data_IF_418397604704
#
_entry.id   IF_418397604704
#
_cell.length_a   1.000
_cell.length_b   1.000
_cell.length_c   1.000
_cell.angle_alpha   90.00
_cell.angle_beta   90.00
_cell.angle_gamma   90.00
#
_symmetry.space_group_name_H-M   'P 1'
#
loop_
_entity.id
_entity.type
_entity.pdbx_description
1 polymer ?
#
# COMPACT_ATOMS: atom_id res chain seq x y z
N UNK A 1 -20.04 3.44 -21.65
CA UNK A 1 -21.45 3.36 -21.93
C UNK A 1 -22.25 4.27 -20.89
N UNK A 2 -23.14 5.19 -20.92
CA UNK A 2 -23.95 5.52 -20.41
C UNK A 2 -25.49 4.61 -19.94
N UNK A 3 -25.66 4.22 -18.64
CA UNK A 3 -26.73 3.47 -18.51
C UNK A 3 -28.15 4.52 -17.49
N UNK A 4 -29.22 4.58 -18.17
CA UNK A 4 -30.07 5.16 -17.32
C UNK A 4 -31.01 4.30 -16.58
N UNK A 5 -30.66 3.48 -15.33
CA UNK A 5 -30.80 2.74 -14.27
C UNK A 5 -32.22 3.28 -13.32
N UNK A 6 -32.24 4.24 -13.28
CA UNK A 6 -34.00 4.61 -13.21
C UNK A 6 -34.48 6.19 -13.49
N UNK A 7 -35.55 6.53 -14.04
CA UNK A 7 -36.22 7.80 -14.47
C UNK A 7 -37.71 7.65 -13.89
N UNK A 8 -37.33 8.77 -12.64
CA UNK A 8 -38.52 8.84 -11.83
C UNK A 8 -39.47 10.61 -12.89
N UNK A 9 -40.16 11.00 -12.54
CA UNK A 9 -40.85 12.07 -13.66
C UNK A 9 -40.15 13.48 -13.37
N UNK A 10 -39.31 13.49 -11.89
CA UNK A 10 -38.26 14.44 -11.29
C UNK A 10 -36.90 14.43 -11.61
N UNK A 11 -36.86 13.19 -11.71
CA UNK A 11 -35.17 13.13 -11.49
C UNK A 11 -34.84 11.06 -11.86
N UNK A 12 -33.08 11.39 -12.48
CA UNK A 12 -32.84 10.73 -13.43
C UNK A 12 -31.45 10.09 -12.30
N UNK A 13 -31.20 8.95 -12.39
CA UNK A 13 -29.97 8.40 -12.18
C UNK A 13 -29.33 7.72 -13.32
N UNK A 14 -28.28 7.97 -13.46
CA UNK A 14 -27.16 7.80 -14.69
C UNK A 14 -26.60 7.11 -14.04
N UNK A 15 -25.70 5.72 -14.79
CA UNK A 15 -24.34 5.21 -14.38
C UNK A 15 -23.72 5.35 -15.86
N UNK A 16 -21.84 5.71 -15.67
CA UNK A 16 -21.30 6.10 -16.72
C UNK A 16 -20.26 5.39 -16.63
N UNK A 17 -19.39 4.68 -17.69
CA UNK A 17 -18.69 3.83 -17.75
C UNK A 17 -17.58 4.10 -18.64
N UNK A 18 -16.25 4.62 -19.19
CA UNK A 18 -15.80 4.82 -20.21
C UNK A 18 -16.68 5.59 -21.14
N UNK A 19 -17.17 6.88 -20.88
CA UNK A 19 -17.99 7.81 -21.72
C UNK A 19 -17.22 7.86 -23.24
N UNK A 20 -18.42 7.81 -24.09
CA UNK A 20 -18.07 8.15 -25.42
C UNK A 20 -18.35 9.98 -25.19
N UNK A 21 -17.59 10.86 -26.13
CA UNK A 21 -18.01 12.12 -26.75
C UNK A 21 -19.25 12.16 -26.96
N UNK A 22 -20.15 11.29 -27.55
CA UNK A 22 -21.50 11.87 -27.75
C UNK A 22 -22.39 11.96 -26.73
N UNK A 23 -21.19 10.72 -25.78
CA UNK A 23 -22.70 10.51 -24.34
C UNK A 23 -22.48 12.15 -23.40
N UNK A 24 -21.16 12.14 -23.44
CA UNK A 24 -20.77 13.59 -22.74
C UNK A 24 -21.93 14.88 -22.80
N UNK A 25 -21.86 15.01 -24.29
CA UNK A 25 -22.40 15.72 -25.20
C UNK A 25 -23.89 15.92 -24.53
N UNK A 26 -24.42 14.64 -24.26
CA UNK A 26 -26.20 14.69 -24.25
C UNK A 26 -25.99 15.26 -22.80
N UNK A 27 -24.76 14.36 -21.40
CA UNK A 27 -25.18 14.91 -20.04
C UNK A 27 -24.72 16.73 -19.91
N UNK A 28 -24.08 17.52 -21.13
CA UNK A 28 -24.09 18.82 -21.02
C UNK A 28 -25.17 19.19 -21.35
N UNK A 29 -26.22 18.79 -22.50
CA UNK A 29 -27.26 19.49 -23.05
C UNK A 29 -28.55 19.21 -22.09
N UNK A 30 -29.26 17.94 -21.31
CA UNK A 30 -29.80 17.04 -21.49
C UNK A 30 -29.94 18.17 -19.65
N UNK A 31 -28.86 17.78 -19.33
CA UNK A 31 -29.44 17.55 -17.74
C UNK A 31 -27.63 18.88 -17.14
N UNK A 32 -27.53 19.58 -18.26
CA UNK A 32 -26.54 20.79 -17.82
C UNK A 32 -25.44 20.66 -17.07
N UNK A 33 -24.96 19.60 -17.42
CA UNK A 33 -23.48 19.23 -16.41
C UNK A 33 -22.60 20.50 -17.06
N UNK A 34 -21.84 20.55 -16.46
CA UNK A 34 -20.53 21.38 -17.19
C UNK A 34 -19.35 20.96 -17.42
N UNK A 35 -18.80 21.37 -18.50
CA UNK A 35 -17.39 20.40 -19.53
C UNK A 35 -16.59 20.60 -18.54
N UNK A 36 -16.13 21.48 -17.31
CA UNK A 36 -15.03 21.57 -16.75
C UNK A 36 -15.42 20.08 -15.57
N UNK A 37 -16.35 20.37 -14.77
CA UNK A 37 -17.14 19.17 -14.20
C UNK A 37 -17.27 17.93 -14.78
N UNK A 38 -17.07 17.72 -15.71
CA UNK A 38 -17.02 16.17 -17.06
C UNK A 38 -15.63 16.04 -16.60
N UNK A 39 -14.93 16.48 -17.02
CA UNK A 39 -13.47 16.37 -17.10
C UNK A 39 -12.50 15.72 -15.95
N UNK A 40 -13.53 16.46 -15.06
CA UNK A 40 -12.88 15.68 -13.67
C UNK A 40 -13.03 14.46 -13.14
N UNK A 41 -14.31 14.21 -13.73
CA UNK A 41 -15.15 13.04 -13.29
C UNK A 41 -14.63 11.77 -14.15
N UNK A 42 -13.91 11.99 -15.26
CA UNK A 42 -13.61 11.32 -16.30
C UNK A 42 -11.71 10.79 -16.33
N UNK A 43 -11.26 11.69 -15.64
CA UNK A 43 -10.05 11.45 -15.18
C UNK A 43 -9.70 10.51 -14.18
N UNK A 44 -9.07 9.36 -14.29
CA UNK A 44 -8.33 8.05 -13.77
C UNK A 44 -7.66 9.12 -13.06
N UNK A 45 -6.92 9.71 -13.03
CA UNK A 45 -5.45 10.09 -12.05
C UNK A 45 -6.59 11.73 -11.12
N UNK A 46 -7.53 11.68 -11.26
CA UNK A 46 -8.10 13.01 -9.99
C UNK A 46 -7.50 12.44 -8.98
N UNK A 47 -7.57 13.84 -8.51
CA UNK A 47 -7.50 13.66 -6.55
C UNK A 47 -9.02 13.44 -6.30
N UNK A 48 -9.09 13.08 -5.05
CA UNK A 48 -10.62 12.81 -3.67
C UNK A 48 -10.56 14.19 -3.58
N UNK A 49 -11.50 14.61 -3.76
CA UNK A 49 -12.39 15.92 -3.58
C UNK A 49 -13.91 16.30 -3.64
N UNK A 50 -14.52 16.91 -2.72
CA UNK A 50 -15.68 17.51 -2.85
C UNK A 50 -15.92 19.13 -3.62
N UNK A 51 -16.24 19.08 -4.49
CA UNK A 51 -16.60 20.46 -5.24
C UNK A 51 -18.12 20.88 -5.49
N UNK A 52 -18.23 22.17 -4.78
CA UNK A 52 -19.89 22.68 -5.02
C UNK A 52 -19.52 24.18 -6.19
N UNK A 53 -19.96 23.94 -7.24
CA UNK A 53 -20.46 24.84 -8.27
C UNK A 53 -21.58 25.78 -7.75
N UNK A 54 -22.03 26.51 -7.08
CA UNK A 54 -22.77 27.06 -6.90
C UNK A 54 -24.46 27.58 -7.85
N UNK A 55 -23.10 28.50 -9.12
CA UNK A 55 -24.15 28.87 -10.31
C UNK A 55 -24.52 27.94 -10.96
N UNK A 56 -23.99 26.64 -11.13
CA UNK A 56 -24.64 25.48 -12.03
C UNK A 56 -25.41 24.38 -10.78
N UNK A 57 -25.32 24.64 -9.40
CA UNK A 57 -25.81 23.76 -8.78
C UNK A 57 -25.53 22.49 -8.91
N UNK A 58 -24.13 22.02 -9.13
CA UNK A 58 -23.65 21.11 -9.18
C UNK A 58 -22.90 20.73 -7.68
N UNK A 59 -22.88 19.63 -7.28
CA UNK A 59 -22.02 18.85 -6.61
C UNK A 59 -21.23 17.71 -6.92
N UNK A 60 -20.30 17.62 -6.64
CA UNK A 60 -19.02 16.89 -7.29
C UNK A 60 -18.09 15.99 -5.72
N UNK A 61 -18.28 15.01 -5.96
CA UNK A 61 -17.79 14.09 -4.67
C UNK A 61 -16.74 12.90 -5.78
N UNK A 62 -15.25 13.85 -5.49
CA UNK A 62 -14.70 12.06 -6.22
C UNK A 62 -14.06 11.24 -5.23
N UNK A 63 -14.01 10.13 -5.63
CA UNK A 63 -13.40 8.98 -3.87
C UNK A 63 -12.49 8.13 -4.90
N UNK A 64 -11.70 7.55 -4.44
CA UNK A 64 -11.12 6.82 -4.78
C UNK A 64 -11.29 5.32 -3.88
N UNK A 65 -11.24 4.40 -5.20
CA UNK A 65 -12.19 2.95 -4.85
C UNK A 65 -10.60 2.25 -4.74
N UNK A 66 -10.98 0.71 -4.48
CA UNK A 66 -9.89 -0.12 -4.48
C UNK A 66 -10.68 -0.52 -6.19
N UNK A 67 -9.39 -1.05 -6.68
CA UNK A 67 -9.13 -1.85 -7.95
C UNK A 67 -9.98 -2.85 -7.81
N UNK A 68 -10.71 -3.45 -8.56
CA UNK A 68 -11.53 -5.21 -8.58
C UNK A 68 -10.13 -5.74 -9.05
N UNK A 69 -9.25 -5.25 -9.80
CA UNK A 69 -8.37 -6.44 -10.60
C UNK A 69 -6.88 -6.22 -9.61
N UNK A 70 -7.19 -7.22 -8.33
CA UNK A 70 -6.13 -7.88 -7.61
C UNK A 70 -4.89 -8.25 -7.97
N UNK A 71 -4.99 -8.89 -9.49
CA UNK A 71 -3.75 -9.19 -9.74
C UNK A 71 -2.99 -8.66 -10.27
N UNK A 72 -2.75 -7.54 -10.48
CA UNK A 72 -1.97 -6.55 -10.75
C UNK A 72 -1.27 -5.95 -9.38
N UNK A 73 -1.40 -6.39 -8.22
CA UNK A 73 -1.55 -6.04 -6.32
C UNK A 73 -2.78 -5.12 -6.42
N UNK A 74 -2.56 -3.72 -4.96
CA UNK A 74 -3.28 -2.93 -4.68
C UNK A 74 -3.03 -1.68 -5.54
N UNK A 75 -4.34 -1.56 -6.35
CA UNK A 75 -4.63 -0.53 -7.23
C UNK A 75 -5.40 0.64 -6.65
N UNK A 76 -5.69 2.03 -6.72
CA UNK A 76 -6.85 2.64 -6.64
C UNK A 76 -6.95 3.62 -7.32
N UNK A 77 -8.38 3.48 -8.25
CA UNK A 77 -9.00 4.50 -9.34
C UNK A 77 -10.35 5.25 -8.50
N UNK A 78 -10.67 6.83 -9.02
CA UNK A 78 -11.61 7.43 -8.79
C UNK A 78 -12.97 7.17 -9.38
N UNK A 79 -13.96 6.88 -8.62
CA UNK A 79 -15.24 6.69 -8.74
C UNK A 79 -16.03 8.18 -8.55
N UNK A 80 -16.62 9.23 -9.86
CA UNK A 80 -16.94 10.15 -9.29
C UNK A 80 -19.00 10.40 -8.88
N UNK A 81 -19.52 10.60 -8.16
CA UNK A 81 -20.51 10.68 -8.09
C UNK A 81 -20.95 12.65 -8.00
N UNK A 82 -22.00 12.47 -9.28
CA UNK A 82 -22.41 13.78 -9.84
C UNK A 82 -23.88 14.66 -9.41
N UNK A 83 -24.19 15.34 -8.26
CA UNK A 83 -25.05 15.37 -8.31
C UNK A 83 -25.59 16.96 -9.24
N UNK A 84 -26.62 16.62 -9.91
CA UNK A 84 -27.54 17.68 -10.74
C UNK A 84 -28.32 18.49 -10.33
N UNK A 85 -29.24 19.37 -10.59
CA UNK A 85 -30.86 19.16 -10.07
C UNK A 85 -31.64 18.39 -10.27
N UNK A 86 -31.75 17.75 -11.75
CA UNK A 86 -32.41 16.66 -11.76
C UNK A 86 -31.82 15.19 -12.25
N UNK A 87 -30.85 15.13 -11.80
CA UNK A 87 -29.95 13.89 -12.09
C UNK A 87 -28.74 13.79 -10.81
N UNK A 88 -28.82 12.04 -10.49
CA UNK A 88 -26.96 11.36 -10.29
C UNK A 88 -26.82 10.76 -11.38
N UNK A 89 -25.53 11.35 -11.48
CA UNK A 89 -24.51 11.02 -12.68
C UNK A 89 -23.31 9.91 -11.78
N UNK A 90 -23.28 9.07 -12.14
CA UNK A 90 -22.47 8.09 -11.33
C UNK A 90 -21.47 8.00 -12.50
N UNK A 91 -20.00 8.00 -11.86
CA UNK A 91 -18.87 7.88 -12.95
C UNK A 91 -17.96 6.73 -12.59
N UNK A 92 -17.38 5.56 -13.10
CA UNK A 92 -16.89 4.83 -13.18
C UNK A 92 -16.13 4.30 -13.94
N UNK A 93 -14.74 3.74 -14.05
CA UNK A 93 -13.78 2.79 -15.13
C UNK A 93 -14.27 1.51 -14.52
N UNK A 94 -13.32 0.72 -15.66
CA UNK A 94 -13.24 -0.60 -15.54
C UNK A 94 -13.18 -1.43 -14.14
N UNK A 95 -12.09 -1.49 -13.59
CA UNK A 95 -11.84 -1.46 -12.42
C UNK A 95 -12.38 -0.92 -11.28
N UNK A 96 -13.42 -0.42 -11.35
CA UNK A 96 -14.16 0.34 -10.38
C UNK A 96 -15.35 0.49 -10.42
N UNK A 97 -15.66 -0.48 -12.07
CA UNK A 97 -17.51 -0.62 -12.48
C UNK A 97 -18.38 -1.03 -11.25
N UNK A 98 -17.49 -2.34 -10.27
CA UNK A 98 -18.53 -2.96 -8.91
C UNK A 98 -19.07 -1.93 -8.47
N UNK A 99 -18.76 -0.69 -8.00
CA UNK A 99 -18.96 0.71 -7.79
C UNK A 99 -20.80 0.89 -7.93
N UNK A 100 -20.95 0.62 -8.71
CA UNK A 100 -22.17 0.90 -9.84
C UNK A 100 -23.49 -0.34 -8.88
N UNK A 101 -22.66 -1.42 -8.75
CA UNK A 101 -23.40 -2.29 -8.23
C UNK A 101 -24.08 -2.13 -6.33
N UNK A 102 -22.57 -2.03 -5.58
CA UNK A 102 -22.85 -1.42 -4.57
C UNK A 102 -23.99 -0.36 -4.93
N UNK A 103 -23.76 0.91 -5.08
CA UNK A 103 -25.11 1.60 -5.27
C UNK A 103 -26.30 1.44 -5.55
N UNK A 104 -26.44 0.37 -6.55
CA UNK A 104 -27.85 -0.04 -7.12
C UNK A 104 -28.58 -0.70 -5.51
N UNK A 105 -27.68 -1.69 -5.19
CA UNK A 105 -27.97 -2.44 -3.73
C UNK A 105 -28.03 -1.68 -2.30
N UNK A 106 -27.51 -0.44 -2.82
CA UNK A 106 -27.82 0.29 -1.40
C UNK A 106 -28.95 1.05 -1.56
N UNK A 107 -29.42 1.30 -2.81
CA UNK A 107 -30.56 2.26 -3.17
C UNK A 107 -32.11 0.99 -3.21
N UNK A 108 -31.87 0.36 -3.60
CA UNK A 108 -32.94 -1.31 -3.55
C UNK A 108 -33.29 -1.27 -1.96
N UNK A 109 -32.13 -1.08 -0.98
CA UNK A 109 -32.23 -1.66 0.36
C UNK A 109 -32.85 -0.26 1.05
N UNK A 110 -32.47 0.96 0.63
CA UNK A 110 -33.28 2.25 1.15
C UNK A 110 -34.48 1.98 0.81
N UNK A 111 -35.14 1.70 0.16
CA UNK A 111 -36.19 1.77 -0.94
C UNK A 111 -37.52 0.92 -0.19
N UNK A 112 -36.26 -0.23 0.07
CA UNK A 112 -36.91 -1.53 0.94
C UNK A 112 -37.68 -1.33 2.09
N UNK A 113 -37.01 -0.22 3.06
CA UNK A 113 -36.55 -0.09 4.24
C UNK A 113 -37.28 0.87 4.57
N UNK A 114 -37.83 1.57 3.30
CA UNK A 114 -38.40 2.97 3.07
C UNK A 114 -40.19 3.06 3.25
N UNK A 115 -41.06 2.69 4.63
CA UNK A 115 -42.69 2.65 4.76
C UNK A 115 -43.12 4.04 4.62
N UNK A 116 -42.89 5.28 3.74
CA UNK A 116 -43.31 6.10 3.87
C UNK A 116 -43.95 6.35 2.91
N UNK A 117 -45.43 6.85 2.67
CA UNK A 117 -46.26 6.83 1.39
C UNK A 117 -45.91 7.50 0.05
N UNK A 118 -45.22 8.89 0.87
CA UNK A 118 -44.75 9.96 0.44
C UNK A 118 -43.29 9.77 -0.28
N UNK A 119 -43.01 8.77 -0.09
CA UNK A 119 -41.57 8.22 -1.24
C UNK A 119 -41.21 9.43 -2.22
N UNK A 120 -40.64 10.49 -2.10
CA UNK A 120 -39.83 11.11 -3.12
C UNK A 120 -38.50 10.79 -3.31
N UNK A 121 -38.22 10.22 -5.00
CA UNK A 121 -37.15 9.77 -5.17
C UNK A 121 -36.13 11.02 -5.74
N UNK A 122 -35.43 12.08 -5.08
CA UNK A 122 -34.41 13.05 -5.32
C UNK A 122 -33.50 12.80 -4.88
N UNK A 123 -32.27 14.44 -4.85
CA UNK A 123 -30.95 14.02 -4.76
C UNK A 123 -31.22 14.39 -3.02
N UNK A 124 -31.84 14.17 -1.96
CA UNK A 124 -31.63 14.11 -0.71
C UNK A 124 -31.75 12.16 -0.41
N UNK A 125 -32.66 11.85 -1.60
CA UNK A 125 -32.42 9.83 -1.34
C UNK A 125 -31.38 9.76 -1.58
N UNK A 126 -30.88 10.37 -2.48
CA UNK A 126 -29.92 9.32 -3.13
C UNK A 126 -27.90 9.80 -2.65
N UNK A 127 -28.11 11.46 -2.05
CA UNK A 127 -26.92 11.27 -0.85
C UNK A 127 -27.37 10.42 0.28
N UNK A 128 -27.91 9.35 0.91
CA UNK A 128 -27.65 8.71 1.59
C UNK A 128 -27.28 7.27 1.31
N UNK A 129 -28.07 7.49 -0.28
CA UNK A 129 -27.11 5.76 -1.32
C UNK A 129 -26.11 6.16 -1.62
N UNK A 130 -25.77 7.17 -1.82
CA UNK A 130 -24.09 7.50 -2.25
C UNK A 130 -23.08 7.61 -0.67
N UNK A 131 -24.16 7.73 0.44
CA UNK A 131 -23.14 7.88 1.67
C UNK A 131 -23.00 6.30 2.09
N UNK A 132 -23.78 5.60 2.08
CA UNK A 132 -23.95 4.48 2.71
C UNK A 132 -22.75 3.53 1.20
N UNK A 133 -22.72 3.61 0.28
CA UNK A 133 -21.68 3.33 -0.38
C UNK A 133 -20.12 3.87 -0.51
N UNK A 134 -20.06 4.95 0.09
CA UNK A 134 -18.98 5.30 0.45
C UNK A 134 -18.74 5.07 1.77
N UNK A 135 -19.29 4.50 2.56
CA UNK A 135 -19.34 3.80 3.88
C UNK A 135 -18.73 2.56 3.86
N UNK A 136 -19.24 1.31 2.73
CA UNK A 136 -18.90 0.44 2.36
C UNK A 136 -17.33 0.37 1.60
N UNK A 137 -16.96 1.37 0.83
CA UNK A 137 -16.08 1.67 0.34
C UNK A 137 -14.58 1.81 1.35
N UNK A 138 -14.93 2.08 2.11
CA UNK A 138 -14.00 2.58 3.36
C UNK A 138 -13.88 1.56 4.05
N UNK A 139 -14.63 0.55 4.36
CA UNK A 139 -14.87 -0.71 4.89
C UNK A 139 -14.09 -1.90 4.25
N UNK A 140 -13.76 -1.49 2.68
CA UNK A 140 -12.89 -2.51 1.91
C UNK A 140 -12.13 -1.96 1.95
N UNK A 141 -11.63 -0.91 2.41
CA UNK A 141 -10.16 -0.12 2.45
C UNK A 141 -9.80 -0.73 3.59
N UNK A 142 -10.62 -0.62 4.77
CA UNK A 142 -10.14 -1.36 6.18
C UNK A 142 -9.54 -2.81 6.19
N UNK A 143 -10.76 -3.88 5.34
CA UNK A 143 -10.62 -5.42 5.10
C UNK A 143 -8.81 -5.49 4.44
N UNK A 144 -8.53 -4.59 3.08
CA UNK A 144 -7.03 -4.22 2.22
C UNK A 144 -6.33 -4.45 3.65
N UNK A 145 -6.39 -2.85 4.25
CA UNK A 145 -5.49 -3.20 5.32
C UNK A 145 -4.83 -4.37 6.18
N UNK A 146 -6.06 -4.39 6.67
CA UNK A 146 -6.09 -5.84 7.61
C UNK A 146 -5.19 -7.19 6.67
N UNK A 147 -5.58 -6.97 5.69
CA UNK A 147 -5.09 -8.24 4.73
C UNK A 147 -3.61 -7.93 4.56
N UNK A 148 -3.06 -6.65 4.63
CA UNK A 148 -1.43 -6.56 4.10
C UNK A 148 -0.89 -7.39 5.62
N UNK A 149 -1.45 -5.99 6.70
CA UNK A 149 -1.04 -6.57 8.26
C UNK A 149 -1.20 -8.16 8.28
N UNK A 150 -1.83 -8.88 8.13
CA UNK A 150 -2.21 -10.35 7.91
C UNK A 150 -0.93 -11.25 7.52
N UNK A 151 -1.15 -10.68 5.95
CA UNK A 151 0.32 -10.94 5.00
C UNK A 151 1.47 -11.16 5.45
N UNK A 152 2.06 -9.26 6.34
CA UNK A 152 3.03 -9.28 6.86
C UNK A 152 3.84 -9.70 7.71
N UNK A 153 2.56 -10.45 9.26
CA UNK A 153 2.83 -11.41 10.21
C UNK A 153 2.94 -12.27 9.47
N UNK A 154 2.35 -13.45 8.58
CA UNK A 154 3.10 -14.59 7.80
C UNK A 154 4.37 -14.50 7.33
N UNK A 155 5.10 -13.49 6.48
CA UNK A 155 6.11 -13.40 5.95
C UNK A 155 7.23 -12.87 7.63
N UNK A 156 6.63 -12.38 8.48
CA UNK A 156 7.47 -12.10 9.60
C UNK A 156 7.69 -13.48 10.43
N UNK A 157 6.57 -14.42 10.42
CA UNK A 157 6.62 -15.39 11.07
C UNK A 157 7.88 -16.61 10.15
N UNK A 158 7.76 -16.42 9.10
CA UNK A 158 8.84 -17.23 8.07
C UNK A 158 9.75 -16.88 7.73
N UNK A 159 10.34 -15.86 8.46
CA UNK A 159 11.42 -15.26 8.68
C UNK A 159 12.33 -16.03 9.95
N UNK A 160 11.25 -15.91 10.95
CA UNK A 160 11.66 -16.44 12.17
C UNK A 160 12.87 -17.52 11.90
N UNK A 161 12.69 -18.96 11.25
CA UNK A 161 13.17 -19.94 10.92
C UNK A 161 13.97 -19.80 9.42
N UNK A 162 14.29 -19.14 8.62
CA UNK A 162 14.58 -18.60 7.64
C UNK A 162 14.86 -17.64 7.42
N UNK A 163 15.79 -16.53 7.26
CA UNK A 163 16.44 -15.65 6.37
C UNK A 163 16.82 -15.90 5.05
N UNK A 164 15.45 -15.17 4.05
CA UNK A 164 16.19 -14.86 3.05
C UNK A 164 16.23 -13.94 2.12
N UNK A 165 16.00 -13.50 1.11
CA UNK A 165 16.16 -12.44 0.20
C UNK A 165 14.26 -12.42 -0.32
N UNK A 166 14.26 -13.68 -0.58
CA UNK A 166 12.37 -13.32 -1.39
C UNK A 166 11.41 -12.81 -0.10
N UNK A 167 11.98 -12.92 0.75
CA UNK A 167 11.00 -12.45 1.94
C UNK A 167 10.89 -11.22 2.31
N UNK A 168 12.40 -10.52 1.50
CA UNK A 168 12.39 -8.90 1.87
C UNK A 168 11.67 -8.35 0.41
N UNK A 169 11.85 -8.86 -0.86
CA UNK A 169 11.14 -8.72 -2.19
C UNK A 169 9.76 -8.74 -1.45
N UNK A 170 9.33 -9.83 -1.09
CA UNK A 170 7.86 -9.61 -0.80
C UNK A 170 7.18 -8.61 0.69
N UNK A 171 8.11 -8.19 1.68
CA UNK A 171 7.71 -6.93 2.36
C UNK A 171 7.86 -5.79 1.38
N UNK A 172 9.25 -5.67 0.62
CA UNK A 172 8.90 -4.58 -0.11
C UNK A 172 7.09 -4.52 -1.14
N UNK A 173 6.74 -5.58 -1.71
CA UNK A 173 5.70 -5.26 -2.34
C UNK A 173 4.60 -5.28 -1.55
N UNK A 174 4.91 -5.26 -0.62
CA UNK A 174 3.25 -5.19 0.51
C UNK A 174 3.90 -3.60 1.03
N UNK A 175 4.72 -3.00 1.11
CA UNK A 175 5.55 -1.59 1.47
C UNK A 175 4.56 -0.99 0.35
N UNK A 176 4.91 -0.92 -0.94
CA UNK A 176 4.02 -0.42 -2.05
C UNK A 176 3.12 -0.39 -2.41
N UNK A 177 2.28 -1.87 -2.26
CA UNK A 177 0.63 -2.18 -2.36
C UNK A 177 0.01 -0.90 -0.85
N UNK A 178 1.11 -0.90 -0.17
CA UNK A 178 0.28 -0.16 1.30
C UNK A 178 0.28 1.98 1.30
N UNK A 179 1.65 2.22 0.23
CA UNK A 179 1.43 3.18 0.23
C UNK A 179 0.76 3.50 -0.63
N UNK A 180 0.28 3.32 -1.69
CA UNK A 180 -1.25 3.29 -2.61
C UNK A 180 -2.17 3.21 -1.68
N UNK A 181 -3.01 2.48 -1.00
CA UNK A 181 -3.73 2.18 0.16
C UNK A 181 -3.90 3.84 0.82
N UNK A 182 -2.56 4.38 1.51
CA UNK A 182 -2.36 4.87 1.97
C UNK A 182 -2.54 6.38 1.94
N UNK A 183 -1.88 6.72 0.60
CA UNK A 183 -2.17 7.84 -0.03
C UNK A 183 -3.64 7.98 -0.60
N UNK A 184 -4.35 7.11 -1.28
CA UNK A 184 -6.01 6.95 -1.92
C UNK A 184 -6.83 7.30 -0.06
N UNK A 185 -6.56 6.64 1.35
CA UNK A 185 -6.98 6.44 2.42
C UNK A 185 -6.68 8.05 2.85
N UNK A 186 -5.94 8.87 2.61
CA UNK A 186 -5.38 10.31 3.19
C UNK A 186 -6.52 11.33 2.55
N UNK A 187 -6.51 11.03 1.00
CA UNK A 187 -7.05 11.93 0.09
C UNK A 187 -8.57 12.03 0.20
N UNK A 188 -9.11 10.68 0.70
CA UNK A 188 -10.43 10.36 1.34
C UNK A 188 -10.90 10.85 2.11
N UNK A 189 -10.36 10.63 3.52
CA UNK A 189 -10.24 11.11 4.81
C UNK A 189 -10.50 12.52 4.49
N UNK A 190 -9.39 13.28 3.88
CA UNK A 190 -9.02 14.93 3.68
C UNK A 190 -10.39 15.04 2.73
N UNK A 191 -10.98 14.46 1.87
CA UNK A 191 -12.31 14.89 1.22
C UNK A 191 -13.48 14.61 2.35
N UNK A 192 -13.70 13.58 2.73
CA UNK A 192 -14.51 13.60 3.82
C UNK A 192 -14.55 14.77 5.51
N UNK A 193 -13.41 15.19 6.03
CA UNK A 193 -13.39 16.05 6.72
C UNK A 193 -13.60 17.46 5.93
N UNK A 194 -13.17 17.91 4.82
CA UNK A 194 -13.74 19.12 4.01
C UNK A 194 -15.57 19.15 4.04
N UNK A 195 -15.94 17.77 3.64
CA UNK A 195 -17.72 18.24 3.12
C UNK A 195 -18.04 18.32 4.66
N UNK A 196 -17.71 18.05 5.85
CA UNK A 196 -18.30 18.08 6.68
C UNK A 196 -17.75 20.08 7.67
N UNK A 197 -17.08 19.85 6.97
CA UNK A 197 -16.70 21.46 7.17
C UNK A 197 -17.13 22.20 6.06
N UNK A 198 -18.17 22.60 5.00
CA UNK A 198 -18.31 22.85 4.13
C UNK A 198 -19.55 23.93 4.45
N UNK A 199 -19.47 25.05 4.03
CA UNK A 199 -20.82 25.85 4.92
C UNK A 199 -22.40 25.41 4.01
N UNK A 200 -21.81 25.82 2.57
CA UNK A 200 -22.75 25.47 1.96
C UNK A 200 -23.71 24.03 1.44
N UNK A 201 -22.89 22.75 1.86
CA UNK A 201 -23.18 21.55 2.14
C UNK A 201 -24.62 21.34 2.71
N UNK A 202 -25.57 21.72 2.14
CA UNK A 202 -26.87 21.52 2.65
C UNK A 202 -27.29 19.45 3.03
N UNK A 203 -26.88 19.18 4.36
CA UNK A 203 -27.52 18.05 4.74
C UNK A 203 -28.43 17.87 6.14
N UNK A 204 -29.09 16.67 5.62
CA UNK A 204 -29.98 16.47 7.14
C UNK A 204 -28.88 16.18 7.92
N UNK A 205 -29.77 15.97 9.07
CA UNK A 205 -29.53 15.85 10.70
C UNK A 205 -28.43 14.59 10.45
N UNK A 206 -29.48 13.64 9.79
CA UNK A 206 -29.05 12.69 9.51
C UNK A 206 -27.80 11.86 8.61
N UNK A 207 -27.78 12.50 7.88
CA UNK A 207 -26.93 12.42 6.77
C UNK A 207 -25.89 13.10 7.27
N UNK A 208 -25.63 13.86 7.96
CA UNK A 208 -24.79 14.80 8.54
C UNK A 208 -24.13 13.51 9.66
N UNK A 209 -25.11 13.09 10.67
CA UNK A 209 -24.20 12.22 11.37
C UNK A 209 -23.85 10.70 10.98
N UNK A 210 -24.65 10.32 9.44
CA UNK A 210 -23.75 9.28 8.78
C UNK A 210 -22.54 9.49 7.88
N UNK A 211 -21.97 11.08 7.67
CA UNK A 211 -21.30 11.37 7.32
C UNK A 211 -19.83 11.28 8.34
N UNK A 212 -20.05 11.77 9.75
CA UNK A 212 -19.20 11.96 10.99
C UNK A 212 -18.66 10.20 10.93
N UNK A 213 -19.97 9.29 11.00
CA UNK A 213 -19.50 8.03 10.91
C UNK A 213 -17.94 7.21 9.77
N UNK A 214 -18.56 7.93 8.74
CA UNK A 214 -17.70 7.86 7.22
C UNK A 214 -16.45 8.03 7.68
N UNK A 215 -16.08 9.34 8.14
CA UNK A 215 -14.89 10.17 8.59
C UNK A 215 -14.35 9.34 9.80
N UNK A 216 -14.70 9.20 10.47
CA UNK A 216 -14.43 7.97 12.04
C UNK A 216 -13.48 6.99 11.45
N UNK A 217 -14.92 6.11 10.39
CA UNK A 217 -13.97 4.74 9.86
C UNK A 217 -12.59 5.57 8.79
N UNK A 218 -12.46 6.47 8.59
CA UNK A 218 -11.80 6.69 7.34
C UNK A 218 -10.34 6.98 8.11
N UNK A 219 -10.84 7.99 8.93
CA UNK A 219 -9.24 8.20 9.68
C UNK A 219 -8.60 6.94 10.52
N UNK A 220 -9.52 6.22 11.63
CA UNK A 220 -9.15 4.98 11.85
C UNK A 220 -8.62 3.98 10.80
N UNK A 221 -8.94 3.72 9.60
CA UNK A 221 -8.48 3.28 8.43
C UNK A 221 -7.05 3.71 8.15
N UNK A 222 -6.92 5.25 7.85
CA UNK A 222 -5.65 5.84 7.55
C UNK A 222 -4.64 5.69 9.02
N UNK A 223 -4.94 6.18 10.10
CA UNK A 223 -4.17 5.30 10.94
C UNK A 223 -3.76 4.01 10.87
N UNK A 224 -4.55 3.11 10.70
CA UNK A 224 -4.22 2.05 10.60
C UNK A 224 -3.11 1.32 9.41
N UNK A 225 -3.57 1.89 8.13
CA UNK A 225 -2.37 2.06 6.97
C UNK A 225 -0.99 2.88 7.40
N UNK A 226 -0.73 3.61 8.58
CA UNK A 226 -0.08 4.47 8.58
C UNK A 226 0.96 3.96 9.41
N UNK A 227 0.72 3.27 10.66
CA UNK A 227 0.94 2.46 11.90
C UNK A 227 1.61 1.11 11.04
N UNK A 228 1.19 0.37 9.88
CA UNK A 228 1.09 -0.05 8.91
C UNK A 228 2.18 -0.61 8.61
N UNK A 229 2.32 0.67 7.88
CA UNK A 229 3.81 0.84 6.60
C UNK A 229 4.96 1.06 7.55
N UNK A 230 4.96 2.10 9.12
CA UNK A 230 6.05 2.35 9.45
C UNK A 230 6.39 0.51 10.06
N UNK A 231 5.77 -0.28 10.42
CA UNK A 231 6.22 -1.83 10.78
C UNK A 231 6.54 -2.24 9.85
N UNK A 232 5.82 -2.15 8.84
CA UNK A 232 6.94 -3.08 7.47
C UNK A 232 8.57 -2.25 7.21
N UNK A 233 8.60 -0.83 7.25
CA UNK A 233 9.62 -0.55 7.04
C UNK A 233 10.33 -0.74 8.21
N UNK A 234 10.11 -0.60 9.49
CA UNK A 234 10.90 -1.11 10.42
C UNK A 234 11.62 -2.32 10.25
N UNK A 235 10.67 -3.15 10.26
CA UNK A 235 11.11 -4.84 10.06
C UNK A 235 11.95 -5.43 9.26
N UNK A 236 11.57 -5.04 7.98
CA UNK A 236 12.24 -4.70 6.61
C UNK A 236 14.12 -4.01 7.22
N UNK A 237 13.58 -3.12 7.75
CA UNK A 237 15.47 -2.21 7.65
C UNK A 237 16.00 -3.38 8.94
N UNK A 238 15.58 -3.80 9.67
CA UNK A 238 15.87 -4.69 11.28
C UNK A 238 16.14 -6.22 10.22
N UNK A 239 15.69 -6.71 8.86
CA UNK A 239 16.02 -7.64 8.75
C UNK A 239 17.46 -7.28 7.73
N UNK A 240 17.32 -6.29 7.01
CA UNK A 240 18.42 -6.16 6.06
C UNK A 240 19.97 -5.80 7.33
N UNK A 241 19.73 -5.26 8.10
CA UNK A 241 20.52 -5.21 9.31
C UNK A 241 20.90 -6.57 9.74
N UNK A 242 20.74 -7.12 9.99
CA UNK A 242 20.65 -8.71 10.35
C UNK A 242 21.35 -9.79 8.93
N UNK A 243 21.09 -9.09 7.56
CA UNK A 243 21.43 -9.82 6.88
C UNK A 243 23.17 -9.58 6.09
N UNK A 244 23.40 -8.35 7.07
CA UNK A 244 24.61 -7.64 6.79
C UNK A 244 25.56 -8.19 7.78
N UNK A 245 25.04 -8.51 8.77
CA UNK A 245 25.86 -8.91 9.97
C UNK A 245 26.13 -10.82 9.61
N UNK A 246 24.98 -11.07 8.67
CA UNK A 246 25.70 -12.60 8.52
C UNK A 246 26.52 -13.00 7.33
N UNK A 247 26.52 -11.51 6.67
CA UNK A 247 27.31 -11.47 5.62
C UNK A 247 29.03 -10.68 5.90
N UNK A 248 28.68 -9.82 7.14
CA UNK A 248 29.85 -9.77 7.77
C UNK A 248 30.60 -10.97 8.42
N UNK A 249 29.80 -12.09 9.54
CA UNK A 249 30.29 -13.16 10.10
C UNK A 249 30.60 -14.20 8.99
N UNK A 250 29.73 -14.34 7.82
CA UNK A 250 31.08 -14.89 6.60
C UNK A 250 32.18 -14.76 6.24
N UNK A 251 32.00 -13.68 6.03
CA UNK A 251 33.28 -12.87 5.51
C UNK A 251 34.50 -12.81 6.64
N UNK A 252 34.44 -12.75 7.97
CA UNK A 252 35.31 -12.76 9.14
C UNK A 252 35.77 -14.29 8.75
N UNK A 253 34.92 -15.82 8.36
CA UNK A 253 35.04 -16.79 8.55
C UNK A 253 36.03 -17.22 7.29
N UNK A 254 35.29 -16.94 6.26
CA UNK A 254 36.54 -17.08 5.12
C UNK A 254 37.77 -16.33 5.14
N UNK A 255 38.06 -15.08 6.10
CA UNK A 255 39.13 -14.62 6.07
C UNK A 255 40.14 -15.13 7.40
N UNK A 256 39.42 -15.37 8.67
CA UNK A 256 40.39 -16.20 9.52
C UNK A 256 41.09 -17.76 8.67
N UNK A 257 39.84 -18.38 8.03
CA UNK A 257 40.45 -19.35 7.48
C UNK A 257 41.56 -19.57 6.37
N UNK A 258 41.64 -18.50 5.53
CA UNK A 258 42.10 -18.01 4.56
C UNK A 258 43.82 -17.27 5.68
N UNK A 259 43.47 -16.97 6.62
CA UNK A 259 44.75 -16.72 7.33
C UNK A 259 45.77 -17.71 7.65
N UNK A 260 44.87 -18.59 8.18
CA UNK A 260 45.34 -19.93 9.38
C UNK A 260 45.98 -20.56 8.28
N UNK A 261 45.19 -20.62 7.23
CA UNK A 261 45.91 -21.63 5.97
C UNK A 261 47.07 -20.86 5.10
N UNK A 262 47.27 -19.89 5.00
CA UNK A 262 48.50 -18.79 4.79
C UNK A 262 49.65 -18.94 5.28
N UNK A 263 49.93 -19.44 6.66
CA UNK A 263 51.04 -18.92 7.78
C UNK A 263 51.51 -20.53 7.04
N UNK A 264 51.23 -21.55 7.44
CA UNK A 264 51.78 -22.83 6.64
C UNK A 264 52.73 -22.74 6.02
N UNK A 265 51.80 -22.52 4.83
CA UNK A 265 52.18 -22.17 3.39
C UNK A 265 53.40 -21.15 3.26
N UNK A 266 53.47 -20.33 3.89
CA UNK A 266 54.55 -19.33 4.36
C UNK A 266 55.73 -19.85 4.86
N UNK A 267 55.71 -20.49 6.10
CA UNK A 267 56.66 -21.34 6.81
C UNK A 267 57.44 -22.61 5.88
N UNK A 268 56.50 -23.04 5.24
CA UNK A 268 56.76 -24.45 4.20
C UNK A 268 57.29 -23.70 2.98
N UNK A 269 57.28 -22.63 2.62
CA UNK A 269 57.45 -22.14 1.11
C UNK A 269 58.93 -21.36 1.27
N UNK A 270 59.18 -21.19 2.68
CA UNK A 270 60.66 -20.70 3.00
C UNK A 270 61.42 -22.13 3.46
N UNK A 271 61.43 -23.11 3.99
CA UNK A 271 62.02 -23.99 4.27
C UNK A 271 62.36 -25.29 3.38
N UNK A 272 61.16 -24.91 2.21
CA UNK A 272 61.39 -26.02 0.79
C UNK A 272 62.04 -25.24 -0.44
N UNK A 273 62.46 -23.98 -0.23
CA UNK A 273 63.62 -23.04 -1.09
C UNK A 273 65.13 -24.20 -0.61
N UNK A 274 65.50 -23.75 -2.18
CA UNK A 274 67.02 -24.21 -2.49
C UNK A 274 68.13 -23.08 -1.73
N UNK A 275 67.69 -22.72 -0.75
CA UNK A 275 68.79 -21.19 -0.04
C UNK A 275 69.23 -21.75 1.24
N UNK A 276 70.40 -21.52 1.33
CA UNK A 276 70.81 -21.75 2.84
C UNK A 276 70.26 -21.03 4.05
N UNK A 277 69.36 -21.93 5.26
CA UNK A 277 69.10 -21.55 5.74
C UNK A 277 69.47 -21.69 7.18
N UNK A 278 69.05 -20.99 8.37
CA UNK A 278 69.67 -21.39 9.25
C UNK A 278 68.79 -22.88 10.01
N UNK A 279 69.29 -23.46 10.59
CA UNK A 279 69.09 -25.03 11.21
C UNK A 279 68.31 -26.10 10.01
N UNK A 280 68.65 -25.58 8.78
CA UNK A 280 67.73 -26.32 7.97
C UNK A 280 68.45 -27.85 7.52
N UNK A 281 70.42 -27.94 7.40
CA UNK A 281 70.61 -28.84 7.52
C UNK A 281 70.38 -30.08 9.02
N UNK A 282 69.67 -29.97 9.64
CA UNK A 282 69.87 -30.40 10.93
C UNK A 282 68.77 -31.57 10.45
N UNK A 283 68.37 -32.61 11.10
CA UNK A 283 68.27 -33.87 11.72
C UNK A 283 66.52 -33.81 11.78
N UNK A 284 66.56 -32.77 12.70
CA UNK A 284 65.09 -32.20 13.08
C UNK A 284 64.32 -30.82 12.76
N UNK A 285 65.40 -30.37 11.02
CA UNK A 285 64.56 -29.56 10.58
C UNK A 285 62.86 -29.59 10.36
N UNK A 286 62.56 -30.39 9.81
CA UNK A 286 61.69 -30.89 9.58
C UNK A 286 60.34 -30.63 11.07
N UNK A 287 60.92 -31.01 12.39
CA UNK A 287 59.82 -30.97 13.43
C UNK A 287 59.92 -29.60 13.71
N UNK A 288 61.05 -28.70 13.47
CA UNK A 288 61.09 -27.53 13.37
C UNK A 288 60.57 -26.76 12.98
N UNK A 289 60.31 -26.95 11.55
CA UNK A 289 59.41 -26.02 11.04
C UNK A 289 57.74 -26.42 11.07
N UNK A 290 57.31 -27.19 11.55
CA UNK A 290 56.12 -27.61 12.26
C UNK A 290 55.91 -26.85 13.25
N UNK A 291 56.93 -27.01 14.03
CA UNK A 291 56.53 -26.00 15.76
C UNK A 291 56.58 -24.52 15.21
N UNK A 292 56.80 -23.98 14.56
CA UNK A 292 57.27 -22.40 14.50
C UNK A 292 56.38 -22.66 13.71
N UNK A 293 55.10 -22.98 12.51
CA UNK A 293 53.98 -22.98 12.06
C UNK A 293 53.34 -22.81 12.89
N UNK A 294 53.24 -23.90 13.97
CA UNK A 294 52.41 -24.35 15.20
C UNK A 294 52.02 -22.92 15.52
N UNK A 295 53.44 -22.32 16.22
CA UNK A 295 53.15 -20.99 16.95
C UNK A 295 52.85 -19.79 16.28
N UNK A 296 53.24 -20.03 14.95
CA UNK A 296 52.63 -18.63 14.58
C UNK A 296 50.86 -18.87 14.23
N UNK A 297 50.49 -19.74 14.27
CA UNK A 297 48.44 -19.62 14.21
C UNK A 297 48.56 -19.41 15.56
N UNK A 298 48.79 -19.93 16.78
CA UNK A 298 48.96 -19.62 17.84
C UNK A 298 49.22 -18.70 18.34
N UNK A 299 49.75 -17.50 17.42
CA UNK A 299 49.54 -15.85 18.10
C UNK A 299 48.56 -15.39 17.04
N UNK A 300 48.61 -15.67 16.05
CA UNK A 300 47.20 -15.11 14.77
C UNK A 300 46.00 -15.61 15.77
N UNK A 301 45.74 -16.36 16.62
CA UNK A 301 44.88 -16.98 16.92
C UNK A 301 44.24 -16.06 18.32
N UNK A 302 45.40 -15.58 18.78
CA UNK A 302 45.38 -15.17 20.06
C UNK A 302 44.80 -13.29 19.57
N UNK A 303 45.63 -12.98 18.39
CA UNK A 303 45.08 -11.38 17.50
C UNK A 303 43.77 -11.75 17.55
N UNK A 304 43.48 -12.42 16.35
CA UNK A 304 42.43 -12.40 16.37
C UNK A 304 41.19 -12.95 17.74
N UNK A 305 41.24 -13.42 18.65
CA UNK A 305 40.58 -13.18 19.77
C UNK A 305 40.72 -11.74 20.63
N UNK A 306 42.01 -11.34 20.71
CA UNK A 306 41.60 -9.99 21.26
C UNK A 306 41.50 -8.81 20.56
N UNK A 307 41.29 -8.89 19.22
CA UNK A 307 40.67 -7.65 18.63
C UNK A 307 39.15 -8.18 18.37
N UNK A 308 38.45 -9.30 19.55
CA UNK A 308 37.58 -9.36 19.32
C UNK A 308 36.64 -10.34 18.13
N UNK A 309 37.51 -10.47 16.99
CA UNK A 309 37.02 -10.84 15.75
C UNK A 309 36.39 -12.28 15.61
N UNK A 310 36.36 -13.08 16.61
CA UNK A 310 35.20 -14.62 16.60
C UNK A 310 33.46 -14.05 17.91
N UNK A 311 33.84 -12.79 18.00
CA UNK A 311 32.33 -12.35 18.67
C UNK A 311 31.76 -12.14 17.69
N UNK A 312 30.44 -12.52 17.99
CA UNK A 312 28.75 -12.47 16.97
C UNK A 312 28.54 -11.18 17.13
#
# INVERSE_FOLDING_TARGET
MLKVTKKSDDFSWIQVSNPSTLELQTLVKTYHATSEALSYAIDKNERARAEIDEPNNIFLIIFHALSANLKEGVQTEPAAFMFLPKALVVFTHDSTHYVNKLLDRNVKTLIRKNSDPNFEFNNSFMVNAVFNTIYELTIRFNDAVSRINFDRQEIQNKFKTRLNHNGIQSMLQLETSLIYLLTSLKSNTSLLNSMLRMPNLKLTKGQRTRLEEIVIESEQSQEMAQLSSDIIEQVSKSYSDILDNNLNNTMKFLTILSIILAVPNIVFGFYGQNVSLPMANTPWSWTLTILISFALILIVYLIANWSNFFKK
#
